data_IF_652027986750
#
_entry.id   IF_652027986750
#
_cell.length_a   1.000
_cell.length_b   1.000
_cell.length_c   1.000
_cell.angle_alpha   90.00
_cell.angle_beta   90.00
_cell.angle_gamma   90.00
#
_symmetry.space_group_name_H-M   'P 1'
#
loop_
_entity.id
_entity.type
_entity.pdbx_description
1 polymer ?
#
# COMPACT_ATOMS: atom_id res chain seq x y z
N UNK A 1 37.27 -6.05 -47.13
CA UNK A 1 36.80 -4.56 -46.61
C UNK A 1 34.91 -4.68 -46.52
N UNK A 2 34.66 -5.20 -47.44
CA UNK A 2 32.93 -5.35 -47.29
C UNK A 2 32.28 -6.31 -46.56
N UNK A 3 33.31 -7.42 -46.38
CA UNK A 3 32.81 -8.90 -45.55
C UNK A 3 33.09 -8.27 -44.03
N UNK A 4 33.93 -7.72 -43.84
CA UNK A 4 34.40 -6.99 -42.52
C UNK A 4 33.08 -6.50 -41.53
N UNK A 5 32.89 -5.48 -42.55
CA UNK A 5 31.76 -4.53 -42.28
C UNK A 5 30.58 -5.04 -41.50
N UNK A 6 29.93 -6.33 -42.58
CA UNK A 6 28.73 -7.25 -42.60
C UNK A 6 28.91 -7.64 -41.07
N UNK A 7 30.48 -8.55 -40.93
CA UNK A 7 30.28 -8.91 -39.59
C UNK A 7 29.94 -8.22 -38.31
N UNK A 8 30.70 -7.07 -38.28
CA UNK A 8 30.40 -6.09 -37.30
C UNK A 8 29.30 -5.77 -36.99
N UNK A 9 28.26 -5.61 -38.18
CA UNK A 9 26.81 -5.14 -37.85
C UNK A 9 26.22 -6.53 -37.32
N UNK A 10 26.22 -7.16 -37.63
CA UNK A 10 25.67 -8.35 -37.31
C UNK A 10 26.42 -9.10 -35.82
N UNK A 11 27.31 -8.55 -35.52
CA UNK A 11 27.69 -9.00 -33.60
C UNK A 11 27.47 -7.90 -33.28
N UNK A 12 27.00 -6.47 -33.77
CA UNK A 12 26.15 -5.42 -32.50
C UNK A 12 25.09 -6.06 -32.92
N UNK A 13 23.90 -5.93 -33.57
CA UNK A 13 22.79 -6.09 -33.61
C UNK A 13 22.48 -7.63 -32.40
N UNK A 14 23.50 -8.73 -32.58
CA UNK A 14 23.42 -9.56 -31.78
C UNK A 14 23.34 -9.34 -30.38
N UNK A 15 24.57 -8.73 -30.24
CA UNK A 15 25.00 -8.02 -28.48
C UNK A 15 23.28 -7.56 -28.19
N UNK A 16 23.08 -6.53 -29.04
CA UNK A 16 21.65 -5.68 -28.63
C UNK A 16 21.00 -6.57 -28.00
N UNK A 17 20.43 -7.54 -28.99
CA UNK A 17 18.92 -8.50 -29.23
C UNK A 17 19.58 -9.38 -27.65
N UNK A 18 21.01 -10.01 -27.33
CA UNK A 18 21.04 -10.32 -26.41
C UNK A 18 21.08 -9.74 -24.74
N UNK A 19 21.48 -8.29 -24.88
CA UNK A 19 21.54 -7.36 -23.61
C UNK A 19 19.51 -7.29 -23.93
N UNK A 20 19.06 -6.79 -24.87
CA UNK A 20 17.17 -6.61 -24.60
C UNK A 20 16.78 -7.62 -23.65
N UNK A 21 16.99 -9.20 -24.17
CA UNK A 21 16.51 -10.20 -23.84
C UNK A 21 16.97 -10.33 -23.02
N UNK A 22 18.23 -10.58 -21.60
CA UNK A 22 18.46 -10.69 -20.76
C UNK A 22 17.68 -9.42 -20.25
N UNK A 23 18.03 -8.51 -20.44
CA UNK A 23 16.98 -6.92 -19.82
C UNK A 23 15.49 -7.17 -19.28
N UNK A 24 14.74 -7.84 -20.45
CA UNK A 24 13.44 -8.41 -20.48
C UNK A 24 13.17 -9.52 -19.14
N UNK A 25 14.41 -10.21 -19.69
CA UNK A 25 13.86 -11.70 -18.37
C UNK A 25 14.55 -10.89 -16.74
N UNK A 26 15.39 -10.22 -16.99
CA UNK A 26 15.75 -9.74 -15.08
C UNK A 26 14.58 -8.47 -14.89
N UNK A 27 13.90 -7.72 -15.76
CA UNK A 27 12.63 -6.94 -15.60
C UNK A 27 11.28 -7.74 -15.10
N UNK A 28 11.35 -9.24 -15.81
CA UNK A 28 10.24 -10.08 -15.16
C UNK A 28 10.60 -10.55 -13.73
N UNK A 29 11.53 -11.16 -13.24
CA UNK A 29 12.53 -11.64 -12.46
C UNK A 29 12.76 -11.08 -11.17
N UNK A 30 12.87 -9.34 -11.28
CA UNK A 30 12.99 -8.51 -10.32
C UNK A 30 11.89 -7.89 -10.13
N UNK A 31 10.10 -8.01 -10.47
CA UNK A 31 8.98 -7.61 -10.40
C UNK A 31 8.79 -7.90 -9.44
N UNK A 32 8.92 -9.54 -9.03
CA UNK A 32 8.18 -9.62 -7.50
C UNK A 32 9.02 -8.77 -6.35
N UNK A 33 10.00 -8.57 -6.65
CA UNK A 33 10.76 -8.00 -5.58
C UNK A 33 10.64 -6.05 -5.65
N UNK A 34 10.31 -6.01 -6.56
CA UNK A 34 10.06 -4.53 -6.57
C UNK A 34 9.33 -3.50 -5.31
N UNK A 35 8.28 -4.03 -4.63
CA UNK A 35 7.52 -3.61 -3.34
C UNK A 35 8.79 -3.60 -2.44
N UNK A 36 9.60 -4.29 -2.26
CA UNK A 36 10.53 -4.21 -1.11
C UNK A 36 11.81 -3.31 -1.66
N UNK A 37 12.37 -3.12 -2.93
CA UNK A 37 12.93 -2.35 -3.63
C UNK A 37 12.61 -0.77 -3.04
N UNK A 38 11.90 -0.56 -3.63
CA UNK A 38 10.62 1.04 -3.83
C UNK A 38 10.67 1.47 -2.71
N UNK A 39 10.20 0.21 -1.34
CA UNK A 39 10.07 0.51 -0.03
C UNK A 39 11.47 0.95 0.85
N UNK A 40 12.16 0.24 0.12
CA UNK A 40 13.65 0.30 0.95
C UNK A 40 14.46 1.81 0.18
N UNK A 41 14.26 2.05 -0.87
CA UNK A 41 14.35 3.43 -1.57
C UNK A 41 13.21 4.76 -0.80
N UNK A 42 12.27 4.61 -0.30
CA UNK A 42 11.72 5.62 -0.16
C UNK A 42 11.67 5.96 1.79
N UNK A 43 12.14 4.86 2.19
CA UNK A 43 12.36 4.93 3.77
C UNK A 43 13.62 5.25 4.12
N UNK A 44 14.98 5.05 3.06
CA UNK A 44 16.14 5.90 3.05
C UNK A 44 16.63 7.41 2.86
N UNK A 45 14.88 7.90 2.05
CA UNK A 45 15.08 8.55 1.72
C UNK A 45 14.53 9.66 2.90
N UNK A 46 13.95 8.78 4.09
CA UNK A 46 13.63 9.63 5.31
C UNK A 46 14.22 9.40 6.22
N UNK A 47 15.06 8.51 6.46
CA UNK A 47 15.89 8.13 7.58
C UNK A 47 17.41 8.78 7.42
N UNK A 48 18.41 9.10 6.04
CA UNK A 48 19.34 9.39 5.83
C UNK A 48 19.66 10.86 6.41
N UNK A 49 18.98 11.38 6.80
CA UNK A 49 19.24 12.58 7.43
C UNK A 49 19.48 12.23 9.27
N UNK A 50 18.58 11.34 9.71
CA UNK A 50 19.11 10.61 10.84
C UNK A 50 20.38 10.00 10.86
N UNK A 51 20.60 8.87 9.57
CA UNK A 51 21.83 8.27 9.44
C UNK A 51 23.29 9.59 9.68
N UNK A 52 23.15 10.80 9.01
CA UNK A 52 24.18 11.38 8.39
C UNK A 52 24.23 12.21 10.41
N UNK A 53 23.10 12.54 11.15
CA UNK A 53 22.94 12.67 12.42
C UNK A 53 23.59 12.01 13.29
N UNK A 54 23.80 10.67 13.02
CA UNK A 54 24.32 9.96 14.31
C UNK A 54 25.59 9.45 13.88
N UNK A 55 26.09 9.71 12.30
CA UNK A 55 27.49 9.12 11.98
C UNK A 55 28.16 10.07 12.31
N UNK A 56 27.82 11.07 12.18
CA UNK A 56 28.42 12.60 11.82
C UNK A 56 29.27 13.36 13.15
N UNK A 57 27.78 13.28 13.41
CA UNK A 57 27.69 14.15 14.55
C UNK A 57 28.00 13.66 16.27
N UNK A 58 27.11 12.49 16.03
CA UNK A 58 27.38 11.34 17.18
C UNK A 58 28.57 10.45 17.34
N UNK A 59 29.31 10.40 16.20
CA UNK A 59 30.39 9.75 15.77
C UNK A 59 30.60 7.82 16.09
N UNK A 60 28.80 7.66 15.78
CA UNK A 60 28.77 6.18 15.61
C UNK A 60 28.89 5.67 14.67
N UNK A 61 29.46 4.42 14.77
CA UNK A 61 30.17 3.19 13.69
C UNK A 61 28.79 3.05 12.77
N UNK A 62 29.13 3.26 11.65
CA UNK A 62 27.94 3.30 10.60
C UNK A 62 27.00 1.97 10.33
N UNK A 63 27.44 1.00 10.50
CA UNK A 63 26.96 -0.50 11.09
C UNK A 63 25.96 -0.47 11.96
N UNK A 64 26.38 0.40 13.18
CA UNK A 64 25.53 0.27 14.93
C UNK A 64 24.40 1.23 14.41
N UNK A 65 24.47 2.06 13.67
CA UNK A 65 23.84 3.51 12.92
C UNK A 65 22.31 3.03 11.86
N UNK A 66 23.19 2.42 11.63
CA UNK A 66 21.85 1.33 10.02
C UNK A 66 21.21 0.48 10.75
N UNK A 67 21.86 -0.82 12.32
CA UNK A 67 20.62 -1.30 12.63
C UNK A 67 19.55 -0.52 13.55
N UNK A 68 20.17 0.39 14.22
CA UNK A 68 19.01 1.45 15.21
C UNK A 68 18.27 1.73 14.68
N UNK A 69 18.36 2.69 13.18
CA UNK A 69 17.33 3.05 12.04
C UNK A 69 16.96 1.84 11.46
N UNK A 70 17.10 0.36 11.12
CA UNK A 70 16.68 -0.62 11.04
C UNK A 70 15.55 -0.98 11.92
N UNK A 71 16.00 -0.81 13.01
CA UNK A 71 14.76 -1.29 14.52
C UNK A 71 13.92 -0.16 14.60
N UNK A 72 14.13 0.99 14.86
CA UNK A 72 12.94 1.84 14.39
C UNK A 72 11.97 2.00 13.56
N UNK A 73 12.91 1.54 11.82
CA UNK A 73 11.72 0.86 10.90
C UNK A 73 10.67 -0.12 11.18
N UNK A 74 10.96 -1.29 11.82
CA UNK A 74 10.61 -2.53 11.81
C UNK A 74 9.42 -1.72 12.89
N UNK A 75 9.99 -1.25 13.97
CA UNK A 75 8.51 -0.92 15.05
C UNK A 75 7.79 0.14 14.25
N UNK A 76 7.89 0.97 13.73
CA UNK A 76 7.08 2.18 13.02
C UNK A 76 5.97 1.69 12.24
N UNK A 77 6.56 0.97 11.17
CA UNK A 77 6.08 0.31 9.69
C UNK A 77 5.64 -1.31 10.15
N UNK A 78 6.92 -1.68 10.17
CA UNK A 78 6.61 -3.53 10.18
C UNK A 78 5.38 -4.14 11.10
N UNK A 79 5.46 -3.21 12.29
CA UNK A 79 4.71 -4.33 13.43
C UNK A 79 3.27 -3.63 12.99
N UNK A 80 2.78 -2.53 13.30
CA UNK A 80 1.82 -2.34 12.82
C UNK A 80 0.87 -3.05 11.74
N UNK A 81 1.83 -2.93 10.31
CA UNK A 81 1.24 -4.05 9.03
C UNK A 81 0.77 -5.03 9.55
N UNK A 82 2.07 -6.05 10.55
CA UNK A 82 2.25 -7.32 10.85
C UNK A 82 0.70 -7.67 11.92
N UNK A 83 0.89 -6.95 12.63
CA UNK A 83 -0.46 -6.83 13.57
C UNK A 83 -1.87 -6.50 12.89
N UNK A 84 -2.14 -5.93 12.15
CA UNK A 84 -2.93 -5.94 11.11
C UNK A 84 -3.19 -6.60 10.72
N UNK A 85 -2.85 -7.64 9.55
CA UNK A 85 -2.67 -8.91 8.98
C UNK A 85 -3.31 -10.14 9.63
N UNK A 86 -2.51 -10.09 11.02
CA UNK A 86 -2.61 -11.40 11.91
C UNK A 86 -4.00 -10.53 12.53
N UNK A 87 -4.58 -9.59 12.70
CA UNK A 87 -5.74 -9.35 13.08
C UNK A 87 -7.37 -9.82 12.03
N UNK A 88 -6.44 -9.12 10.97
CA UNK A 88 -7.67 -9.75 9.91
C UNK A 88 -7.70 -11.33 9.48
N UNK A 89 -6.59 -11.56 9.75
CA UNK A 89 -7.18 -13.78 10.10
C UNK A 89 -7.27 -14.22 10.87
N UNK A 90 -6.82 -13.78 12.18
CA UNK A 90 -8.09 -14.03 13.69
C UNK A 90 -8.94 -13.75 13.50
N UNK A 91 -9.73 -12.67 12.59
CA UNK A 91 -10.97 -12.29 13.02
C UNK A 91 -11.87 -13.39 11.92
N UNK A 92 -11.19 -13.85 10.61
CA UNK A 92 -11.73 -14.18 9.42
C UNK A 92 -11.70 -15.83 9.64
N UNK A 93 -11.15 -16.21 10.38
CA UNK A 93 -11.08 -17.40 11.15
C UNK A 93 -12.11 -18.18 11.95
N UNK A 94 -12.29 -16.76 12.84
CA UNK A 94 -13.57 -16.78 13.59
C UNK A 94 -15.06 -16.41 13.10
N UNK A 95 -15.40 -15.80 11.90
CA UNK A 95 -16.73 -15.61 11.36
C UNK A 95 -16.59 -17.29 10.83
N UNK A 96 -17.83 -17.82 11.10
CA UNK A 96 -18.10 -19.22 10.31
C UNK A 96 -19.09 -18.56 9.65
N UNK A 97 -18.74 -18.19 8.63
CA UNK A 97 -19.09 -18.09 6.85
C UNK A 97 -19.85 -19.38 6.81
N UNK A 98 -20.59 -19.83 7.79
CA UNK A 98 -21.38 -21.00 7.05
C UNK A 98 -22.00 -20.55 5.89
N UNK A 99 -21.26 -21.84 4.75
CA UNK A 99 -22.22 -21.60 3.64
C UNK A 99 -23.46 -21.31 3.54
N UNK A 100 -24.47 -22.10 4.14
CA UNK A 100 -25.77 -22.25 4.25
C UNK A 100 -26.62 -20.87 5.03
N UNK A 101 -25.52 -19.96 5.25
CA UNK A 101 -26.07 -18.86 5.78
C UNK A 101 -26.13 -17.39 4.64
N UNK A 102 -25.09 -18.12 4.50
CA UNK A 102 -24.43 -16.81 2.86
C UNK A 102 -25.80 -16.83 1.88
N UNK A 103 -25.63 -18.53 1.58
CA UNK A 103 -27.05 -19.30 0.48
C UNK A 103 -28.53 -18.60 0.97
N UNK A 104 -29.16 -18.89 2.15
CA UNK A 104 -30.06 -18.36 2.88
C UNK A 104 -30.75 -17.08 2.56
N UNK A 105 -29.68 -16.33 2.73
CA UNK A 105 -29.45 -14.27 3.06
C UNK A 105 -29.28 -14.03 1.70
N UNK A 106 -28.48 -14.53 1.04
CA UNK A 106 -28.59 -14.53 -0.73
C UNK A 106 -29.74 -14.65 -1.47
N UNK A 107 -30.63 -15.98 -1.07
CA UNK A 107 -32.13 -16.40 -1.82
C UNK A 107 -32.87 -15.28 -1.26
N UNK A 108 -33.01 -15.18 0.50
CA UNK A 108 -33.79 -14.21 1.10
C UNK A 108 -33.55 -12.27 0.31
N UNK A 109 -32.26 -11.69 -0.10
CA UNK A 109 -31.88 -10.88 -0.26
C UNK A 109 -33.07 -11.34 -2.22
N UNK A 110 -32.38 -11.99 -2.83
CA UNK A 110 -32.95 -12.22 -4.32
C UNK A 110 -34.71 -12.06 -4.46
N UNK A 111 -35.01 -13.46 -3.45
CA UNK A 111 -37.18 -12.83 -2.75
C UNK A 111 -36.93 -11.99 -2.59
N UNK A 112 -36.27 -10.93 -2.02
CA UNK A 112 -36.82 -9.83 -2.18
C UNK A 112 -36.73 -8.66 -3.24
N UNK A 113 -36.03 -8.66 -3.75
CA UNK A 113 -35.36 -7.82 -5.01
C UNK A 113 -36.44 -8.39 -6.44
N UNK A 114 -36.83 -9.68 -6.06
CA UNK A 114 -37.78 -10.15 -7.10
C UNK A 114 -39.23 -9.57 -7.09
N UNK A 115 -39.63 -9.75 -5.55
CA UNK A 115 -41.23 -9.26 -5.37
C UNK A 115 -40.74 -7.72 -5.71
N UNK A 116 -39.93 -6.82 -5.48
CA UNK A 116 -40.11 -5.34 -5.61
C UNK A 116 -39.94 -5.01 -6.28
N UNK A 117 -38.93 -5.64 -7.58
CA UNK A 117 -38.41 -4.74 -8.55
C UNK A 117 -38.68 -5.72 -9.97
N UNK A 118 -39.19 -7.11 -10.03
CA UNK A 118 -39.63 -8.00 -11.03
C UNK A 118 -38.17 -8.46 -11.60
N UNK A 119 -36.96 -7.86 -11.62
CA UNK A 119 -35.60 -8.67 -12.02
C UNK A 119 -35.54 -9.93 -11.10
N UNK A 120 -34.82 -11.29 -11.71
CA UNK A 120 -33.97 -11.87 -10.97
C UNK A 120 -32.44 -11.44 -11.28
N UNK A 121 -32.14 -11.40 -10.11
CA UNK A 121 -30.94 -10.29 -9.91
C UNK A 121 -29.81 -11.94 -9.37
N UNK A 122 -30.68 -13.03 -8.94
CA UNK A 122 -29.53 -13.88 -8.30
C UNK A 122 -29.93 -15.35 -8.72
N UNK A 123 -29.56 -15.23 -9.83
CA UNK A 123 -29.24 -16.93 -10.53
C UNK A 123 -28.70 -17.96 -9.43
N UNK A 124 -29.32 -18.94 -8.98
CA UNK A 124 -28.88 -19.60 -7.84
C UNK A 124 -27.34 -20.29 -8.58
N UNK A 125 -26.67 -20.50 -9.82
CA UNK A 125 -25.64 -20.43 -10.42
C UNK A 125 -24.46 -19.48 -9.70
N UNK A 126 -24.57 -18.38 -9.25
CA UNK A 126 -24.01 -17.39 -8.79
C UNK A 126 -23.94 -17.20 -7.55
N UNK A 127 -24.76 -17.98 -6.73
CA UNK A 127 -24.78 -18.37 -5.61
C UNK A 127 -24.03 -19.17 -4.54
N UNK A 128 -24.13 -20.01 -5.89
CA UNK A 128 -22.23 -21.35 -5.91
C UNK A 128 -21.07 -20.82 -5.80
N UNK A 129 -21.35 -19.92 -6.87
CA UNK A 129 -19.76 -19.12 -7.28
C UNK A 129 -19.57 -18.27 -5.89
N UNK A 130 -20.54 -17.79 -5.48
CA UNK A 130 -20.05 -16.68 -3.80
C UNK A 130 -19.44 -17.81 -2.97
N UNK A 131 -19.72 -18.52 -3.11
CA UNK A 131 -19.79 -19.79 -1.89
C UNK A 131 -18.59 -20.57 -2.22
N UNK A 132 -17.70 -20.32 -3.28
CA UNK A 132 -16.44 -20.65 -3.91
C UNK A 132 -15.59 -20.21 -3.51
N UNK A 133 -15.48 -18.77 -3.28
CA UNK A 133 -14.85 -17.78 -3.15
C UNK A 133 -13.66 -18.01 -1.82
N UNK A 134 -14.54 -18.44 -0.54
CA UNK A 134 -13.49 -18.58 0.39
C UNK A 134 -12.49 -19.50 0.45
N UNK A 135 -12.41 -20.61 -1.15
CA UNK A 135 -10.78 -20.66 -0.76
C UNK A 135 -9.87 -20.24 -1.88
N UNK A 136 -10.32 -19.45 -2.43
CA UNK A 136 -9.57 -18.44 -3.75
C UNK A 136 -9.01 -17.26 -2.97
N UNK A 137 -10.17 -17.14 -1.59
CA UNK A 137 -9.64 -15.53 -0.83
C UNK A 137 -8.54 -15.91 -0.09
N UNK A 138 -8.54 -17.30 0.79
CA UNK A 138 -7.63 -17.90 1.58
C UNK A 138 -6.89 -18.20 0.98
N UNK A 139 -6.61 -18.47 -0.18
CA UNK A 139 -4.98 -19.07 -1.03
C UNK A 139 -4.90 -17.64 -1.43
N UNK A 140 -5.60 -16.66 -1.96
CA UNK A 140 -4.82 -15.32 -2.07
C UNK A 140 -3.91 -14.73 -1.01
N UNK A 141 -4.77 -14.54 0.28
CA UNK A 141 -4.21 -14.30 1.36
C UNK A 141 -2.59 -14.23 1.93
N UNK A 142 -2.73 -16.11 1.76
CA UNK A 142 -1.80 -16.83 1.89
C UNK A 142 -0.44 -16.59 1.04
N UNK A 143 -0.96 -16.36 -0.14
CA UNK A 143 0.37 -16.13 -1.07
C UNK A 143 0.80 -14.22 -0.84
N UNK A 144 -0.41 -13.73 -0.65
CA UNK A 144 -0.22 -12.59 -0.38
C UNK A 144 0.84 -12.07 0.68
N UNK A 145 0.41 -12.73 1.72
CA UNK A 145 1.69 -12.98 3.16
C UNK A 145 2.82 -13.00 2.84
N UNK A 146 3.33 -14.39 2.30
CA UNK A 146 4.36 -15.01 1.60
C UNK A 146 5.14 -13.94 0.78
N UNK A 147 4.64 -13.31 -0.10
CA UNK A 147 4.90 -12.25 -1.06
C UNK A 147 5.44 -10.57 -0.45
N UNK A 148 4.68 -10.68 0.90
CA UNK A 148 5.12 -9.60 1.77
C UNK A 148 6.35 -9.45 2.57
N UNK A 149 5.79 -10.96 3.49
CA UNK A 149 7.28 -11.55 4.16
C UNK A 149 8.95 -11.28 3.10
N UNK A 150 8.51 -11.62 1.81
CA UNK A 150 9.93 -11.77 0.76
C UNK A 150 10.09 -10.33 0.74
N UNK A 151 9.11 -9.36 0.40
CA UNK A 151 9.40 -8.09 0.67
C UNK A 151 10.03 -7.51 1.66
N UNK A 152 9.49 -7.73 2.27
CA UNK A 152 10.24 -7.23 3.57
C UNK A 152 11.54 -7.61 4.60
N UNK A 153 11.97 -8.88 3.72
CA UNK A 153 13.35 -9.36 3.71
C UNK A 153 14.11 -8.39 2.79
N UNK A 154 13.66 -8.47 2.08
CA UNK A 154 14.24 -7.64 0.27
C UNK A 154 14.68 -6.22 0.96
N UNK A 155 13.30 -5.51 1.70
CA UNK A 155 13.64 -4.28 2.48
C UNK A 155 14.54 -4.17 3.06
N UNK A 156 14.04 -4.60 3.93
CA UNK A 156 15.68 -4.73 5.65
C UNK A 156 16.99 -4.66 4.83
N UNK A 157 17.01 -5.88 3.62
CA UNK A 157 18.69 -6.05 3.17
C UNK A 157 19.16 -4.97 2.40
N UNK A 158 18.29 -4.37 1.72
CA UNK A 158 18.44 -3.41 0.78
C UNK A 158 19.05 -2.39 1.46
N UNK A 159 17.95 -1.92 2.58
CA UNK A 159 17.81 -0.37 3.44
C UNK A 159 18.88 -0.48 4.32
N UNK A 160 19.67 -1.35 4.79
CA UNK A 160 20.68 -1.88 5.49
C UNK A 160 22.32 -1.09 4.63
N UNK A 161 21.97 -1.59 3.55
CA UNK A 161 23.51 -1.51 2.83
C UNK A 161 23.44 0.03 2.37
N UNK A 162 21.85 0.51 1.91
CA UNK A 162 21.93 1.78 1.54
C UNK A 162 22.08 3.01 2.31
N UNK A 163 21.96 2.17 3.78
CA UNK A 163 22.05 3.42 4.96
C UNK A 163 23.90 3.20 5.22
N UNK A 164 24.70 2.37 5.27
CA UNK A 164 25.76 2.35 4.99
C UNK A 164 26.29 2.74 3.77
N UNK A 165 25.90 2.82 3.04
CA UNK A 165 26.61 3.11 1.36
C UNK A 165 26.61 4.89 0.95
N UNK A 166 25.29 4.87 1.96
CA UNK A 166 24.62 6.22 1.23
C UNK A 166 25.03 7.16 0.50
N UNK A 167 26.14 7.85 0.91
CA UNK A 167 26.51 9.04 0.15
C UNK A 167 27.37 8.82 -1.18
N UNK A 168 28.27 7.19 -1.04
CA UNK A 168 28.56 6.81 -2.02
C UNK A 168 27.75 6.62 -3.17
N UNK A 169 26.45 5.83 -2.81
CA UNK A 169 25.73 5.44 -3.45
C UNK A 169 24.67 7.03 -3.71
N UNK A 170 24.32 8.40 -3.53
CA UNK A 170 24.38 9.03 -3.64
C UNK A 170 24.99 9.84 -5.20
N UNK A 171 26.19 10.10 -4.68
CA UNK A 171 27.23 10.56 -5.79
C UNK A 171 27.71 10.10 -6.76
N UNK A 172 27.55 8.17 -6.83
CA UNK A 172 27.50 7.65 -7.78
C UNK A 172 26.24 7.72 -8.87
N UNK A 173 24.76 8.01 -8.62
CA UNK A 173 24.03 8.17 -8.99
C UNK A 173 23.54 9.36 -9.53
N UNK A 174 24.53 10.62 -9.08
CA UNK A 174 24.31 12.07 -9.39
C UNK A 174 25.30 11.90 -11.03
N UNK A 175 25.81 11.05 -10.68
CA UNK A 175 27.28 10.97 -11.93
C UNK A 175 26.59 10.24 -13.03
N UNK A 176 25.80 9.40 -12.97
CA UNK A 176 24.79 8.51 -14.08
C UNK A 176 23.92 9.12 -14.67
N UNK A 177 23.61 10.49 -14.08
CA UNK A 177 22.50 10.98 -14.92
C UNK A 177 22.79 12.28 -15.86
N UNK A 178 22.78 11.94 -16.72
CA UNK A 178 22.94 12.77 -18.19
C UNK A 178 22.08 13.80 -18.60
N UNK A 179 22.14 14.35 -17.37
CA UNK A 179 21.53 16.16 -16.95
C UNK A 179 22.66 16.79 -16.72
N UNK A 180 22.32 18.23 -17.05
CA UNK A 180 22.98 19.42 -16.79
C UNK A 180 22.64 19.72 -14.95
N UNK A 181 24.05 20.07 -13.89
CA UNK A 181 24.08 20.17 -12.67
C UNK A 181 22.62 20.67 -11.93
N UNK A 182 22.65 21.28 -12.53
CA UNK A 182 21.29 22.39 -11.98
C UNK A 182 20.15 21.66 -12.48
N UNK A 183 20.26 20.88 -13.46
CA UNK A 183 18.80 20.15 -13.71
C UNK A 183 18.82 18.57 -12.82
N UNK A 184 19.74 17.95 -12.52
CA UNK A 184 20.34 17.16 -11.43
C UNK A 184 19.30 17.29 -10.14
N UNK A 185 19.70 18.79 -9.79
CA UNK A 185 19.91 19.43 -8.61
C UNK A 185 18.17 19.72 -8.21
N UNK A 186 17.54 20.10 -9.40
CA UNK A 186 16.09 20.21 -9.36
C UNK A 186 15.28 18.83 -9.19
N UNK A 187 15.68 17.80 -10.40
CA UNK A 187 14.78 16.39 -10.49
C UNK A 187 15.37 15.48 -8.45
N UNK A 188 16.35 15.99 -8.49
CA UNK A 188 16.40 15.21 -7.29
C UNK A 188 15.70 16.07 -5.58
N UNK A 189 15.46 17.14 -5.67
CA UNK A 189 15.19 18.15 -5.08
C UNK A 189 13.28 17.34 -4.67
N UNK A 190 12.96 17.75 -6.07
CA UNK A 190 11.44 17.06 -6.49
C UNK A 190 11.21 15.61 -5.86
N UNK A 191 12.16 14.99 -6.50
CA UNK A 191 12.07 13.48 -5.88
C UNK A 191 11.85 13.58 -4.29
N UNK A 192 13.07 14.41 -3.78
CA UNK A 192 13.04 14.11 -2.34
C UNK A 192 11.69 14.67 -1.97
N UNK A 193 11.30 15.78 -2.36
CA UNK A 193 10.17 16.45 -1.40
C UNK A 193 8.76 15.34 -1.97
N UNK A 194 8.62 14.55 -2.89
CA UNK A 194 7.40 13.81 -3.10
C UNK A 194 7.82 12.60 -2.26
N UNK A 195 8.52 12.47 -2.30
CA UNK A 195 8.58 11.03 -1.07
C UNK A 195 8.69 11.59 0.38
N UNK A 196 8.92 12.32 0.83
CA UNK A 196 8.88 12.91 2.43
C UNK A 196 7.31 12.89 2.18
N UNK A 197 7.03 14.10 1.46
CA UNK A 197 5.30 14.33 1.42
C UNK A 197 4.36 13.05 1.31
N UNK A 198 4.81 12.39 0.66
CA UNK A 198 3.83 10.99 0.32
C UNK A 198 4.34 10.10 1.95
N UNK A 199 5.63 9.95 2.00
CA UNK A 199 5.99 9.21 3.40
C UNK A 199 5.45 9.80 4.67
N UNK A 200 5.06 10.59 4.77
CA UNK A 200 4.66 11.70 6.17
C UNK A 200 3.12 11.66 5.94
N UNK A 201 2.58 11.97 5.14
CA UNK A 201 1.38 12.52 4.30
C UNK A 201 0.42 11.04 4.31
N UNK A 202 0.99 10.44 3.92
CA UNK A 202 -0.30 8.68 3.85
C UNK A 202 0.02 8.17 5.46
N UNK A 203 0.74 7.86 6.54
CA UNK A 203 0.40 7.79 7.52
C UNK A 203 -0.73 8.87 8.34
N UNK A 204 -0.17 10.09 7.77
CA UNK A 204 -1.25 10.86 9.03
C UNK A 204 -2.08 10.97 9.12
N UNK A 205 -2.79 11.15 7.20
CA UNK A 205 -3.79 10.68 6.78
C UNK A 205 -4.59 9.48 6.98
N UNK A 206 -3.77 8.08 7.03
CA UNK A 206 -4.48 6.96 7.53
C UNK A 206 -5.02 6.88 9.18
N UNK A 207 -3.64 7.50 9.90
CA UNK A 207 -4.63 7.38 10.98
C UNK A 207 -5.54 8.83 11.28
N UNK A 208 -5.25 9.91 10.63
CA UNK A 208 -7.04 10.90 10.83
C UNK A 208 -8.04 10.01 10.43
N UNK A 209 -7.92 9.26 9.13
CA UNK A 209 -9.22 8.39 8.88
C UNK A 209 -9.49 7.41 9.63
N UNK A 210 -8.63 6.80 10.07
CA UNK A 210 -8.86 6.09 10.95
C UNK A 210 -9.81 6.30 12.09
N UNK A 211 -9.37 7.29 12.82
CA UNK A 211 -10.56 8.28 13.47
C UNK A 211 -11.29 8.72 13.24
N UNK A 212 -12.05 9.25 12.37
CA UNK A 212 -13.17 9.74 11.85
C UNK A 212 -13.70 8.23 11.63
N UNK A 213 -13.38 7.39 10.94
CA UNK A 213 -14.00 5.74 10.67
C UNK A 213 -14.43 5.57 12.08
N UNK A 214 -14.01 5.71 13.05
CA UNK A 214 -14.17 5.13 14.53
C UNK A 214 -15.38 6.15 15.29
N UNK A 215 -15.32 7.12 15.21
CA UNK A 215 -16.37 7.93 15.13
C UNK A 215 -18.00 7.80 14.87
N UNK A 216 -17.82 7.37 13.40
CA UNK A 216 -18.31 6.95 12.47
C UNK A 216 -19.11 5.77 12.73
N UNK A 217 -18.25 4.44 13.03
CA UNK A 217 -18.54 3.20 13.49
C UNK A 217 -19.23 3.09 15.36
N UNK A 218 -18.70 3.95 15.89
CA UNK A 218 -19.52 4.35 17.07
C UNK A 218 -20.45 4.94 16.96
N UNK A 219 -21.36 6.18 16.27
CA UNK A 219 -22.45 6.42 15.96
C UNK A 219 -23.71 5.26 15.38
N UNK A 220 -23.02 4.67 14.74
CA UNK A 220 -24.29 3.30 13.63
C UNK A 220 -24.02 2.13 14.46
N UNK A 221 -23.32 2.31 15.94
CA UNK A 221 -23.50 1.03 16.37
C UNK A 221 -22.95 -0.48 15.88
N UNK A 222 -21.42 -0.03 14.73
CA UNK A 222 -21.23 -1.37 14.19
C UNK A 222 -20.34 -2.40 14.94
N UNK A 223 -20.24 -3.72 14.89
CA UNK A 223 -19.80 -4.76 15.70
C UNK A 223 -17.93 -3.81 15.51
N UNK A 224 -17.51 -4.22 17.14
CA UNK A 224 -16.11 -3.91 17.20
C UNK A 224 -15.28 -2.58 16.78
N UNK A 225 -16.14 -1.42 16.49
CA UNK A 225 -16.20 -0.07 15.94
C UNK A 225 -14.01 0.29 15.58
N UNK A 226 -13.30 -0.27 17.24
CA UNK A 226 -11.95 0.16 17.38
C UNK A 226 -11.49 -0.99 16.10
N UNK A 227 -11.56 -2.16 15.57
CA UNK A 227 -11.17 -3.36 14.86
C UNK A 227 -11.34 -2.48 13.80
N UNK A 228 -12.70 -2.37 13.06
CA UNK A 228 -12.84 -1.79 11.80
C UNK A 228 -12.21 -0.35 11.43
N UNK A 229 -11.90 0.86 12.76
CA UNK A 229 -11.48 2.10 12.67
C UNK A 229 -10.11 1.79 12.18
N UNK A 230 -9.23 0.57 12.97
CA UNK A 230 -7.94 0.38 12.54
C UNK A 230 -8.17 -0.34 11.42
N UNK A 231 -8.55 -1.08 11.04
CA UNK A 231 -8.47 -1.32 9.59
C UNK A 231 -8.62 -0.52 8.38
N UNK A 232 -9.40 0.31 8.86
CA UNK A 232 -9.88 1.48 8.05
C UNK A 232 -8.56 2.04 8.09
N UNK A 233 -7.84 2.68 8.80
CA UNK A 233 -6.59 2.91 9.01
C UNK A 233 -5.65 2.92 7.93
N UNK A 234 -5.49 1.41 7.90
CA UNK A 234 -4.85 0.40 7.42
C UNK A 234 -4.81 0.12 5.78
N UNK A 235 -5.85 0.30 5.15
CA UNK A 235 -6.76 0.23 4.31
C UNK A 235 -6.57 1.39 3.65
N UNK A 236 -6.59 2.69 4.30
CA UNK A 236 -6.42 3.93 3.77
C UNK A 236 -5.22 4.08 2.69
N UNK A 237 -3.91 3.10 3.44
CA UNK A 237 -2.82 2.98 2.26
C UNK A 237 -3.40 2.93 0.57
N UNK A 238 -4.12 2.13 0.73
CA UNK A 238 -4.97 1.96 -0.65
C UNK A 238 -5.79 3.16 -1.56
N UNK A 239 -4.94 3.71 -2.13
CA UNK A 239 -5.84 5.19 -2.59
C UNK A 239 -7.11 5.00 -2.86
N UNK A 240 -7.92 5.33 -2.73
CA UNK A 240 -9.71 5.70 -3.37
C UNK A 240 -10.57 4.30 -2.89
N UNK A 241 -9.96 3.30 -3.08
CA UNK A 241 -10.58 1.91 -2.50
C UNK A 241 -10.35 1.51 -1.39
N UNK A 242 -9.35 1.93 -0.41
CA UNK A 242 -9.00 1.15 0.63
C UNK A 242 -9.87 1.38 2.00
N UNK A 243 -10.82 2.52 2.11
CA UNK A 243 -11.42 2.63 2.66
C UNK A 243 -12.92 1.82 2.74
N UNK A 244 -13.56 1.84 1.40
CA UNK A 244 -14.41 1.05 0.95
C UNK A 244 -13.84 -0.66 1.31
N UNK A 245 -12.98 -1.21 0.87
CA UNK A 245 -12.63 -2.52 1.21
C UNK A 245 -13.06 -2.22 2.91
N UNK A 246 -13.01 -2.03 3.69
CA UNK A 246 -13.57 -1.84 5.32
C UNK A 246 -15.33 -1.71 5.06
N UNK A 247 -15.76 -0.41 4.89
CA UNK A 247 -16.71 0.12 5.46
C UNK A 247 -17.99 -0.83 4.78
N UNK A 248 -17.82 -1.80 3.00
CA UNK A 248 -19.00 -1.76 2.27
C UNK A 248 -18.80 -2.91 3.01
N UNK A 249 -18.46 -3.76 3.55
CA UNK A 249 -18.32 -5.31 3.61
C UNK A 249 -18.81 -5.21 5.09
N UNK A 250 -18.95 -4.33 5.92
CA UNK A 250 -19.37 -3.97 7.62
C UNK A 250 -20.60 -3.36 7.19
N UNK A 251 -20.99 -2.47 6.12
CA UNK A 251 -22.75 -2.02 5.90
C UNK A 251 -23.83 -3.17 5.51
N UNK A 252 -22.75 -3.80 4.53
CA UNK A 252 -23.60 -5.21 3.92
C UNK A 252 -23.66 -6.27 5.08
N UNK A 253 -23.00 -6.59 5.81
CA UNK A 253 -23.11 -7.18 6.90
C UNK A 253 -24.24 -7.03 8.01
N UNK A 254 -23.89 -5.91 8.20
CA UNK A 254 -25.17 -5.25 9.50
C UNK A 254 -26.33 -4.99 8.68
N UNK A 255 -26.72 -4.51 7.33
CA UNK A 255 -27.54 -4.86 6.58
C UNK A 255 -28.57 -6.14 6.31
N UNK A 256 -27.25 -7.50 6.60
CA UNK A 256 -28.08 -8.90 6.19
C UNK A 256 -28.35 -8.96 7.72
N UNK A 257 -27.84 -8.86 8.78
CA UNK A 257 -29.00 -8.83 10.10
C UNK A 257 -29.76 -8.10 10.70
N UNK A 258 -30.45 -7.51 9.72
CA UNK A 258 -31.84 -6.77 9.66
C UNK A 258 -31.44 -4.71 10.09
N UNK A 259 -30.57 -4.72 10.12
CA UNK A 259 -30.13 -3.10 10.90
C UNK A 259 -29.97 -2.54 9.87
N UNK A 260 -30.62 -2.18 8.79
CA UNK A 260 -31.06 -1.64 7.61
C UNK A 260 -30.58 0.09 8.36
N UNK A 261 -31.12 0.59 9.07
CA UNK A 261 -31.03 1.71 9.40
C UNK A 261 -29.94 2.32 9.30
N UNK A 262 -28.97 1.67 10.62
CA UNK A 262 -28.06 1.79 10.90
C UNK A 262 -26.72 1.72 9.80
N UNK A 263 -26.89 0.50 8.75
CA UNK A 263 -26.04 0.12 7.41
C UNK A 263 -26.29 1.32 6.86
N UNK A 264 -27.68 1.68 6.36
CA UNK A 264 -27.62 2.84 5.38
C UNK A 264 -27.40 4.38 6.37
N UNK A 265 -27.19 4.40 7.30
CA UNK A 265 -26.35 5.71 7.86
C UNK A 265 -24.79 5.32 7.76
N UNK A 266 -24.22 4.20 8.16
CA UNK A 266 -23.02 3.85 7.73
C UNK A 266 -22.85 4.31 6.55
N UNK A 267 -23.56 3.48 5.76
CA UNK A 267 -22.56 4.02 4.09
C UNK A 267 -22.99 5.13 3.65
N UNK A 268 -23.98 6.15 4.04
CA UNK A 268 -24.28 7.72 3.72
C UNK A 268 -22.92 8.05 4.48
N UNK A 269 -22.88 8.24 6.01
CA UNK A 269 -21.69 8.60 6.67
C UNK A 269 -20.48 8.73 6.00
N UNK A 270 -20.17 7.40 5.32
CA UNK A 270 -18.51 6.71 4.97
C UNK A 270 -18.39 7.05 3.80
N UNK A 271 -19.45 7.35 2.24
CA UNK A 271 -19.62 7.85 1.33
C UNK A 271 -19.11 9.44 1.55
N UNK A 272 -19.99 10.41 2.54
CA UNK A 272 -19.80 11.58 2.44
C UNK A 272 -18.71 12.56 3.67
N UNK A 273 -18.37 11.55 4.63
CA UNK A 273 -17.11 12.09 5.30
C UNK A 273 -15.69 11.10 5.08
N UNK A 274 -16.06 9.79 5.07
CA UNK A 274 -14.83 8.78 5.32
C UNK A 274 -13.78 8.97 4.51
N UNK A 275 -14.60 8.67 3.11
CA UNK A 275 -14.20 9.01 1.72
C UNK A 275 -13.67 10.11 1.04
N UNK A 276 -14.22 11.01 1.62
CA UNK A 276 -13.32 13.12 1.59
C UNK A 276 -12.92 13.54 2.55
N UNK A 277 -12.18 12.96 4.07
CA UNK A 277 -11.56 13.33 4.68
C UNK A 277 -10.18 13.25 3.92
N UNK A 278 -10.02 12.11 2.88
CA UNK A 278 -8.84 12.29 2.02
C UNK A 278 -8.62 13.36 0.92
N UNK A 279 -9.62 13.79 0.51
CA UNK A 279 -9.59 15.41 -0.43
C UNK A 279 -9.48 16.25 0.94
N UNK A 280 -10.03 16.64 2.11
CA UNK A 280 -9.64 17.72 2.77
C UNK A 280 -8.58 17.79 3.36
N UNK A 281 -7.31 16.83 3.55
CA UNK A 281 -6.40 16.65 4.41
C UNK A 281 -5.53 17.00 3.10
N UNK A 282 -5.30 16.98 1.99
CA UNK A 282 -4.90 16.82 0.59
C UNK A 282 -4.65 18.58 0.82
N UNK A 283 -6.05 19.02 0.85
CA UNK A 283 -6.44 20.62 0.53
C UNK A 283 -5.93 21.14 1.74
N UNK A 284 -5.30 20.81 2.51
CA UNK A 284 -5.19 21.12 4.25
C UNK A 284 -3.89 21.33 4.18
N UNK A 285 -2.94 20.22 3.94
CA UNK A 285 -1.70 19.66 3.29
C UNK A 285 -1.02 21.11 2.15
N UNK A 286 -1.65 20.60 1.17
CA UNK A 286 -0.96 21.71 -0.04
C UNK A 286 -1.02 23.03 0.51
N UNK A 287 -2.19 23.51 1.15
CA UNK A 287 -2.11 24.73 1.39
C UNK A 287 -1.25 25.55 2.59
N UNK A 288 -0.89 24.31 3.29
CA UNK A 288 0.44 24.87 4.48
C UNK A 288 1.93 24.61 3.39
N UNK A 289 1.83 23.59 2.86
CA UNK A 289 3.14 23.92 1.38
C UNK A 289 3.15 24.53 0.99
N UNK A 290 2.38 25.49 0.49
CA UNK A 290 2.07 26.76 -0.44
C UNK A 290 2.41 27.92 0.46
N UNK A 291 2.04 27.64 1.86
CA UNK A 291 2.56 28.91 2.55
C UNK A 291 4.21 29.30 2.99
N UNK A 292 4.73 27.98 2.63
CA UNK A 292 5.94 27.91 3.24
C UNK A 292 7.10 28.12 2.42
N UNK A 293 6.78 28.51 1.05
CA UNK A 293 7.47 29.01 -0.27
C UNK A 293 6.84 30.53 -0.08
N UNK A 294 7.57 32.07 0.29
CA UNK A 294 7.02 32.71 0.15
C UNK A 294 8.15 33.56 -1.04
N UNK A 295 8.96 32.74 -1.40
CA UNK A 295 10.44 33.44 -2.30
C UNK A 295 10.54 32.15 -3.95
N UNK A 296 9.50 32.13 -5.01
CA UNK A 296 9.54 31.77 -5.86
C UNK A 296 8.36 32.58 -6.69
#
# INVERSE_FOLDING_TARGET
MYMENVKEHYWRYSLITIILGLGVILFFKITPFLGGILGAFTIYILLRGQMFHLTEKLNMRPAFAALLLLGETILCFLIPITLAIWLVINKTQNINLDPTVLLNTGQHIADLVQEKTGFDVLDRGNLLKVASIRPQIVQFLVGSISSFAVNVVVLIFILYFMLIGGRKMENYLYTLFPFSDQNKDEVLNEINMIVKSNAIGIPLLAVIQGIVAVIGYFIFQTPDPLLFGFLTCIATIIPIVGTALVWVPLAAYMALNGDWVHALGLAIYALLVITNVDNLIRFILQKKLADIHPLI
#
